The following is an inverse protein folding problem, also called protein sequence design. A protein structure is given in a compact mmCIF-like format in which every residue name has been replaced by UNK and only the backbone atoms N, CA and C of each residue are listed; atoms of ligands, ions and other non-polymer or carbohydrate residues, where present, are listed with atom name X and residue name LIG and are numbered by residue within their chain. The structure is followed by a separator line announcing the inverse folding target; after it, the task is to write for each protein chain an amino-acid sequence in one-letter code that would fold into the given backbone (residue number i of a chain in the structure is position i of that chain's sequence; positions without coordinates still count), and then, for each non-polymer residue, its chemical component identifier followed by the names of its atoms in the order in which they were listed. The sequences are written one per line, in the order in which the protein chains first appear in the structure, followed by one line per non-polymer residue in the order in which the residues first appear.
data_IF_113902570479
#
_entry.id   IF_113902570479
#
_cell.length_a   1.000
_cell.length_b   1.000
_cell.length_c   1.000
_cell.angle_alpha   90.00
_cell.angle_beta   90.00
_cell.angle_gamma   90.00
#
_symmetry.space_group_name_H-M   'P 1'
#
loop_
_entity.id
_entity.type
_entity.pdbx_description
1 polymer ?
#
# COMPACT_ATOMS: atom_id res chain seq x y z
N UNK A 1 -18.63 0.84 27.51
CA UNK A 1 -17.51 1.27 26.73
C UNK A 1 -16.20 1.35 27.33
N UNK A 2 -15.21 0.53 27.13
CA UNK A 2 -14.18 0.64 28.50
C UNK A 2 -13.51 2.29 28.37
N UNK A 3 -13.21 2.83 29.63
CA UNK A 3 -13.33 4.20 29.71
C UNK A 3 -11.30 4.48 29.59
N UNK A 4 -10.81 3.17 29.97
CA UNK A 4 -9.15 3.70 30.36
C UNK A 4 -9.02 3.08 28.25
N UNK A 5 -9.29 2.43 27.73
CA UNK A 5 -8.95 2.19 26.65
C UNK A 5 -8.16 3.33 25.79
N UNK A 6 -8.32 4.39 25.68
CA UNK A 6 -7.43 5.26 24.80
C UNK A 6 -6.07 5.34 25.49
N UNK A 7 -6.09 5.18 26.97
CA UNK A 7 -4.64 5.41 27.72
C UNK A 7 -3.91 4.12 27.56
N UNK A 8 -4.43 2.90 27.50
CA UNK A 8 -3.85 1.72 27.32
C UNK A 8 -3.55 1.80 25.48
N UNK A 9 -4.51 2.11 24.97
CA UNK A 9 -3.93 2.64 23.19
C UNK A 9 -2.94 3.32 22.97
N UNK A 10 -3.02 4.64 24.10
CA UNK A 10 -1.43 5.33 23.25
C UNK A 10 -0.09 4.21 24.08
N UNK A 11 -0.52 3.47 25.48
CA UNK A 11 1.09 2.86 25.88
C UNK A 11 1.06 1.48 24.99
N UNK A 12 -0.25 0.84 24.36
CA UNK A 12 0.09 0.18 23.40
C UNK A 12 0.96 -0.15 22.01
N UNK A 13 0.99 1.65 21.36
CA UNK A 13 1.67 2.50 20.33
C UNK A 13 2.77 2.79 20.87
N UNK A 14 3.18 2.77 22.34
CA UNK A 14 4.53 3.31 22.30
C UNK A 14 5.50 2.04 22.34
N UNK A 15 4.74 0.77 22.55
CA UNK A 15 5.30 -0.49 22.35
C UNK A 15 5.96 -0.69 20.82
N UNK A 16 5.87 -0.11 19.73
CA UNK A 16 6.18 -0.14 18.60
C UNK A 16 7.21 0.66 18.58
N UNK A 17 7.72 1.48 19.73
CA UNK A 17 9.65 1.35 19.71
C UNK A 17 10.15 0.44 20.22
N UNK A 18 9.75 -0.71 20.34
CA UNK A 18 10.33 -1.42 20.55
C UNK A 18 11.39 -2.31 19.52
N UNK A 19 12.47 -2.71 20.16
CA UNK A 19 13.84 -2.82 19.00
C UNK A 19 12.78 -5.13 18.27
N UNK A 20 12.39 -5.08 19.61
CA UNK A 20 12.04 -6.44 19.23
C UNK A 20 11.59 -6.79 18.12
N UNK A 21 11.77 -7.63 16.98
CA UNK A 21 10.67 -7.72 16.00
C UNK A 21 9.65 -8.39 16.47
N UNK A 22 9.36 -10.22 17.31
CA UNK A 22 8.76 -10.65 17.45
C UNK A 22 7.49 -9.77 18.30
N UNK A 23 7.71 -9.13 19.58
CA UNK A 23 7.33 -8.32 20.14
C UNK A 23 6.52 -7.57 18.92
N UNK A 24 6.91 -6.33 18.54
CA UNK A 24 6.25 -5.76 17.17
C UNK A 24 5.61 -6.66 16.58
N UNK A 25 5.17 -7.53 15.68
CA UNK A 25 4.50 -8.11 15.21
C UNK A 25 3.12 -8.54 16.03
N UNK A 26 3.50 -9.06 17.02
CA UNK A 26 2.50 -9.19 17.71
C UNK A 26 1.56 -7.95 18.52
N UNK A 27 1.93 -6.92 17.94
CA UNK A 27 1.26 -5.20 18.39
C UNK A 27 0.79 -5.11 17.25
N UNK A 28 1.68 -5.66 15.98
CA UNK A 28 0.61 -5.06 14.92
C UNK A 28 -0.52 -5.67 14.73
N UNK A 29 -0.82 -7.36 15.38
CA UNK A 29 -1.86 -8.24 14.91
C UNK A 29 -2.65 -7.74 16.05
N UNK A 30 -2.41 -7.11 16.61
CA UNK A 30 -3.25 -6.49 17.79
C UNK A 30 -4.49 -5.53 17.35
N UNK A 31 -3.26 -4.59 16.89
CA UNK A 31 -3.83 -3.32 16.10
C UNK A 31 -4.57 -3.29 15.11
N UNK A 32 -4.36 -4.46 13.84
CA UNK A 32 -5.32 -5.34 12.91
C UNK A 32 -6.59 -5.84 13.57
N UNK A 33 -6.49 -6.17 14.43
CA UNK A 33 -7.71 -6.94 15.39
C UNK A 33 -8.41 -5.91 15.80
N UNK A 34 -8.42 -5.02 16.32
CA UNK A 34 -8.86 -3.63 16.72
C UNK A 34 -9.24 -2.68 15.22
N UNK A 35 -8.85 -2.93 14.27
CA UNK A 35 -9.20 -2.24 13.06
C UNK A 35 -10.54 -3.39 12.41
N UNK A 36 -10.87 -4.30 12.89
CA UNK A 36 -12.11 -5.11 12.56
C UNK A 36 -13.48 -4.28 13.18
N UNK A 37 -13.10 -3.83 14.53
CA UNK A 37 -13.90 -3.22 15.17
C UNK A 37 -14.19 -1.81 14.60
N UNK A 38 -15.43 -1.37 13.74
CA UNK A 38 -15.22 0.25 13.58
C UNK A 38 -14.96 1.31 14.43
N UNK A 39 -15.48 1.23 15.40
CA UNK A 39 -15.50 2.22 16.62
C UNK A 39 -14.21 2.34 17.38
N UNK A 40 -13.80 0.87 17.50
CA UNK A 40 -11.80 0.67 17.61
C UNK A 40 -10.74 0.99 16.41
N UNK A 41 -11.38 1.59 15.27
CA UNK A 41 -10.61 1.62 14.28
C UNK A 41 -10.39 3.65 13.63
N UNK A 42 -11.83 3.91 14.35
CA UNK A 42 -11.83 5.18 14.48
C UNK A 42 -10.97 6.26 15.65
N UNK A 43 -10.67 5.25 16.73
CA UNK A 43 -10.57 5.55 17.87
C UNK A 43 -8.26 5.43 17.81
N UNK A 44 -8.46 4.12 17.03
CA UNK A 44 -6.78 3.87 16.50
C UNK A 44 -6.46 4.90 15.55
N UNK A 45 -7.09 4.96 14.47
CA UNK A 45 -6.67 6.24 13.55
C UNK A 45 -6.42 7.53 13.84
N UNK A 46 -7.67 7.94 15.19
CA UNK A 46 -7.17 9.53 15.76
C UNK A 46 -5.70 9.54 16.34
N UNK A 47 -5.26 8.31 17.51
CA UNK A 47 -4.59 7.88 18.16
C UNK A 47 -2.98 7.85 17.71
N UNK A 48 -3.09 7.13 15.86
CA UNK A 48 -1.72 7.38 14.69
C UNK A 48 -1.32 8.67 14.23
N UNK A 49 -2.72 9.26 13.45
CA UNK A 49 -2.57 10.55 12.71
C UNK A 49 -2.54 11.93 13.43
N UNK A 50 -3.28 12.22 14.62
CA UNK A 50 -3.35 13.35 15.55
C UNK A 50 -1.91 13.11 15.80
N UNK A 51 -1.40 14.38 15.15
CA UNK A 51 0.13 14.56 16.05
C UNK A 51 -0.81 15.22 17.52
N UNK A 52 0.43 14.87 18.47
CA UNK A 52 0.07 14.81 20.05
C UNK A 52 0.60 16.49 20.35
N UNK A 53 -0.60 16.90 19.65
CA UNK A 53 0.01 18.97 19.78
C UNK A 53 -1.35 19.59 19.28
N UNK A 54 -2.67 19.46 19.70
CA UNK A 54 -3.77 20.51 19.60
C UNK A 54 -4.00 20.75 21.53
N UNK A 55 -3.77 21.74 21.74
CA UNK A 55 -4.40 21.98 23.15
C UNK A 55 -5.42 23.09 22.54
N UNK A 56 -6.56 21.91 22.86
CA UNK A 56 -8.37 22.73 23.11
C UNK A 56 -8.12 22.78 24.76
N UNK A 57 -8.27 24.67 24.54
CA UNK A 57 -8.17 25.16 25.98
C UNK A 57 -7.08 25.54 26.78
N UNK A 58 -7.17 26.34 27.22
CA UNK A 58 -5.58 27.63 27.77
C UNK A 58 -5.46 27.43 29.01
N UNK A 59 -4.24 27.42 29.13
CA UNK A 59 -3.23 28.12 29.90
C UNK A 59 -1.92 28.04 30.05
N UNK A 60 -0.66 28.20 30.16
CA UNK A 60 0.22 28.25 30.54
C UNK A 60 1.04 27.29 30.97
N UNK A 61 2.27 27.28 30.31
CA UNK A 61 3.17 26.85 30.77
C UNK A 61 4.37 26.21 29.75
N UNK A 62 5.28 26.61 29.44
CA UNK A 62 6.22 25.88 28.87
C UNK A 62 7.00 24.90 29.47
N UNK A 63 6.76 23.32 29.13
CA UNK A 63 7.37 22.45 29.42
C UNK A 63 8.21 21.85 28.63
N UNK A 64 9.62 21.58 28.05
CA UNK A 64 10.63 20.55 27.73
C UNK A 64 10.14 19.67 27.12
N UNK A 65 10.64 20.05 25.44
CA UNK A 65 10.33 19.38 24.05
C UNK A 65 11.02 17.80 24.63
N UNK A 66 10.82 16.85 25.03
CA UNK A 66 10.80 15.36 25.04
C UNK A 66 10.40 15.17 23.30
N UNK A 67 11.36 14.50 22.86
CA UNK A 67 10.90 13.54 21.58
C UNK A 67 9.80 13.05 21.82
N UNK A 68 8.85 13.20 20.97
CA UNK A 68 7.24 12.87 21.55
C UNK A 68 7.60 11.76 20.63
N UNK A 69 7.17 10.84 21.13
CA UNK A 69 6.96 9.26 20.44
C UNK A 69 5.87 9.52 19.24
N UNK A 70 5.91 9.22 18.18
CA UNK A 70 4.92 9.69 16.84
C UNK A 70 4.97 8.16 16.38
N UNK A 71 3.94 7.64 17.13
CA UNK A 71 3.43 5.74 16.39
C UNK A 71 3.70 6.06 14.49
N UNK A 72 3.22 6.91 14.48
CA UNK A 72 3.03 6.95 12.34
C UNK A 72 4.75 6.94 11.66
N UNK A 73 5.30 7.53 12.48
CA UNK A 73 6.84 7.71 12.00
C UNK A 73 7.24 5.96 13.20
N UNK A 74 7.07 5.45 13.74
CA UNK A 74 7.46 3.82 13.86
C UNK A 74 6.93 2.92 13.25
N UNK A 75 5.57 3.42 12.32
CA UNK A 75 5.44 2.42 11.64
C UNK A 75 5.48 2.46 10.23
N UNK A 76 6.27 3.77 10.07
CA UNK A 76 6.82 4.01 8.87
C UNK A 76 8.17 3.27 8.83
N UNK A 77 8.84 3.22 10.09
CA UNK A 77 9.77 2.12 9.87
C UNK A 77 10.28 1.22 9.69
N UNK A 78 9.24 0.60 10.39
CA UNK A 78 8.21 -1.06 10.35
C UNK A 78 8.63 -0.91 9.00
N UNK A 79 7.70 -0.37 8.12
CA UNK A 79 7.29 -0.54 6.86
C UNK A 79 8.65 -0.60 6.27
N UNK A 80 10.06 -0.20 6.58
CA UNK A 80 10.88 0.32 5.85
C UNK A 80 11.60 -0.33 5.61
N UNK A 81 11.48 -1.73 6.63
CA UNK A 81 12.81 -2.16 7.17
C UNK A 81 13.36 -3.42 5.95
N UNK A 82 14.59 -3.88 5.88
CA UNK A 82 15.09 -4.54 4.47
C UNK A 82 14.61 -5.79 4.98
N UNK A 83 13.86 -6.68 3.64
CA UNK A 83 12.82 -8.17 4.18
C UNK A 83 13.93 -9.19 4.49
N UNK A 84 15.31 -8.97 5.23
CA UNK A 84 15.92 -9.88 5.86
C UNK A 84 15.44 -10.66 6.98
N UNK A 85 14.45 -11.06 7.37
CA UNK A 85 14.12 -12.36 8.08
C UNK A 85 13.02 -11.71 9.02
N UNK A 86 12.07 -10.53 8.86
CA UNK A 86 11.43 -9.58 9.50
C UNK A 86 10.28 -9.04 8.26
N UNK A 87 9.85 -9.90 7.48
CA UNK A 87 9.00 -9.99 6.22
C UNK A 87 7.77 -9.19 6.99
N UNK A 88 7.28 -10.05 8.11
CA UNK A 88 5.88 -10.35 8.72
C UNK A 88 5.56 -8.72 9.38
N UNK A 89 6.74 -7.90 9.60
CA UNK A 89 6.22 -6.56 10.44
C UNK A 89 5.76 -5.64 9.19
N UNK A 90 6.80 -5.57 8.63
CA UNK A 90 6.72 -4.62 7.06
C UNK A 90 5.77 -4.51 6.62
N UNK A 91 4.72 -6.36 6.41
CA UNK A 91 3.38 -6.44 5.73
C UNK A 91 2.26 -5.92 6.54
N UNK A 92 2.12 -6.76 8.14
CA UNK A 92 1.27 -6.02 8.95
C UNK A 92 1.08 -4.39 8.90
N UNK A 93 2.52 -3.86 9.30
CA UNK A 93 2.57 -2.19 9.42
C UNK A 93 2.01 -1.80 8.06
N UNK A 94 2.16 -2.28 7.16
CA UNK A 94 1.29 -2.28 4.96
C UNK A 94 0.08 -2.22 5.56
N UNK A 95 -0.58 -3.38 6.18
CA UNK A 95 -1.98 -3.62 6.08
C UNK A 95 -2.87 -2.59 7.28
N UNK A 96 -2.26 -2.33 8.55
CA UNK A 96 -2.69 -1.41 9.35
C UNK A 96 -2.68 -0.03 8.58
N UNK A 97 -1.73 0.34 7.66
CA UNK A 97 -1.95 1.72 7.02
C UNK A 97 -3.21 1.66 6.12
N UNK A 98 -3.21 0.25 5.83
CA UNK A 98 -4.53 0.59 4.57
C UNK A 98 -6.02 0.43 5.20
N UNK A 99 -5.65 -0.35 6.50
CA UNK A 99 -7.36 -0.38 6.97
C UNK A 99 -7.61 1.08 8.04
N UNK A 100 -6.34 1.61 8.06
CA UNK A 100 -6.46 2.80 8.60
C UNK A 100 -6.95 4.22 7.99
N UNK A 101 -6.58 4.23 6.63
CA UNK A 101 -6.45 4.71 5.52
C UNK A 101 -8.13 4.59 4.81
N UNK A 102 -8.24 3.88 5.05
CA UNK A 102 -9.59 2.65 4.31
C UNK A 102 -10.58 4.12 4.32
N UNK A 103 -11.08 4.50 5.33
CA UNK A 103 -12.30 5.75 5.21
C UNK A 103 -12.21 6.93 5.29
N UNK A 104 -12.89 7.61 3.97
CA UNK A 104 -12.43 8.48 3.05
C UNK A 104 -12.18 10.10 3.70
N UNK A 105 -12.56 10.68 5.34
CA UNK A 105 -12.24 11.58 5.77
C UNK A 105 -11.57 11.86 6.41
N UNK A 106 -10.54 13.23 5.94
CA UNK A 106 -9.66 14.09 6.52
C UNK A 106 -8.06 13.37 7.29
N UNK A 107 -6.92 13.33 6.49
CA UNK A 107 -5.82 14.05 7.02
C UNK A 107 -5.17 14.01 5.71
N UNK A 108 -5.18 15.94 4.72
CA UNK A 108 -4.48 15.35 4.21
C UNK A 108 -2.70 15.42 4.33
N UNK A 109 -2.55 15.76 5.29
CA UNK A 109 -1.00 16.32 5.87
C UNK A 109 -0.56 14.82 6.06
N UNK A 110 -0.80 14.00 6.59
CA UNK A 110 -0.20 13.01 6.86
C UNK A 110 -0.28 11.79 5.80
N UNK A 111 -1.21 11.80 4.87
CA UNK A 111 -1.37 11.06 3.71
C UNK A 111 -0.02 11.66 2.71
N UNK A 112 -0.04 13.13 2.59
CA UNK A 112 1.13 13.58 1.55
C UNK A 112 2.58 12.97 2.63
N UNK A 113 2.68 12.76 3.11
CA UNK A 113 3.89 12.64 4.27
C UNK A 113 4.00 11.16 3.90
N UNK A 114 3.47 10.29 4.14
CA UNK A 114 3.24 9.08 4.07
C UNK A 114 3.50 8.48 2.42
N UNK A 115 2.72 9.39 1.11
CA UNK A 115 2.65 8.62 0.32
C UNK A 115 4.41 9.02 -0.50
N UNK A 116 4.95 9.90 0.16
CA UNK A 116 6.29 10.69 -0.40
C UNK A 116 7.24 9.69 0.45
N UNK A 117 7.00 9.00 1.84
CA UNK A 117 7.90 8.30 2.34
C UNK A 117 7.93 6.61 1.68
N UNK A 118 6.62 6.73 1.77
CA UNK A 118 6.56 5.02 1.17
C UNK A 118 6.88 4.88 -0.56
N UNK A 119 6.79 6.08 -0.95
CA UNK A 119 6.96 6.16 -2.31
C UNK A 119 8.46 6.09 -2.87
N UNK A 120 9.21 6.19 -2.03
CA UNK A 120 10.82 6.68 -1.50
C UNK A 120 11.27 5.80 -1.33
N UNK A 121 11.15 4.78 -0.31
CA UNK A 121 11.57 3.26 0.07
C UNK A 121 10.90 2.12 -0.24
N UNK A 122 9.98 1.94 -0.54
CA UNK A 122 9.21 1.21 -1.36
C UNK A 122 9.35 0.17 -2.61
N UNK A 123 10.70 0.68 -3.00
CA UNK A 123 10.98 0.13 -4.43
C UNK A 123 10.97 -1.30 -4.33
N UNK A 124 10.43 -2.26 -3.47
CA UNK A 124 11.12 -3.79 -3.02
C UNK A 124 9.62 -4.84 -3.06
N UNK A 125 8.57 -3.95 -2.27
CA UNK A 125 7.36 -5.29 -2.36
C UNK A 125 5.67 -4.78 -3.36
N UNK A 126 5.41 -5.80 -3.78
CA UNK A 126 3.75 -5.79 -4.11
C UNK A 126 3.00 -5.31 -3.02
N UNK A 127 3.34 -5.53 -1.71
CA UNK A 127 2.50 -5.42 -0.99
C UNK A 127 2.36 -3.43 -0.51
N UNK A 128 3.32 -2.85 -0.75
CA UNK A 128 3.14 -1.31 -1.18
C UNK A 128 2.31 -1.13 -1.77
N UNK A 129 2.22 -1.50 -2.88
CA UNK A 129 1.07 -1.33 -4.48
C UNK A 129 0.18 -1.27 -3.70
N UNK A 130 -0.47 -2.46 -3.47
CA UNK A 130 -1.78 -2.40 -2.61
C UNK A 130 -2.56 -1.32 -1.63
N UNK A 131 -1.21 -1.26 -0.57
CA UNK A 131 -1.27 0.19 -0.10
C UNK A 131 -1.63 1.24 -0.87
N UNK A 132 -0.62 1.56 -1.83
CA UNK A 132 -0.62 2.47 -2.47
C UNK A 132 -2.25 2.99 -3.40
N UNK A 133 -2.16 2.34 -4.36
CA UNK A 133 -3.78 1.69 -5.19
C UNK A 133 -4.99 1.70 -4.19
N UNK A 134 -4.93 1.11 -3.03
CA UNK A 134 -6.37 1.63 -2.18
C UNK A 134 -6.13 3.29 -1.60
N UNK A 135 -4.95 3.85 -1.48
CA UNK A 135 -4.80 5.10 -0.60
C UNK A 135 -5.15 5.84 -1.68
N UNK A 136 -4.56 5.79 -3.25
CA UNK A 136 -4.76 6.54 -4.69
C UNK A 136 -6.31 6.77 -4.75
N UNK A 137 -7.18 5.64 -4.47
CA UNK A 137 -8.34 5.64 -5.21
C UNK A 137 -9.40 6.63 -4.47
N UNK A 138 -9.08 7.92 -3.42
CA UNK A 138 -9.80 8.20 -2.36
C UNK A 138 -9.97 9.59 -2.55
N UNK A 139 -8.74 10.24 -3.23
CA UNK A 139 -8.43 11.47 -2.93
C UNK A 139 -7.22 12.13 -3.85
N UNK A 140 -8.19 13.07 -4.57
CA UNK A 140 -7.52 13.69 -5.79
C UNK A 140 -5.78 14.31 -5.52
N UNK A 141 -5.92 14.90 -4.05
CA UNK A 141 -4.91 15.76 -3.57
C UNK A 141 -3.70 14.59 -3.70
N UNK A 142 -4.12 13.46 -3.03
CA UNK A 142 -3.29 11.77 -3.71
C UNK A 142 -2.74 11.97 -4.62
N UNK A 143 -3.58 11.83 -5.58
CA UNK A 143 -3.10 11.91 -6.84
C UNK A 143 -2.15 12.92 -7.35
N UNK A 144 -2.20 14.24 -6.83
CA UNK A 144 -1.26 15.17 -7.20
C UNK A 144 0.40 15.32 -6.37
N UNK A 145 0.60 14.21 -5.26
CA UNK A 145 1.59 13.96 -4.73
C UNK A 145 1.69 12.85 -5.20
N UNK A 146 1.32 11.39 -5.26
CA UNK A 146 2.13 10.35 -6.24
C UNK A 146 2.15 10.57 -7.52
N UNK A 147 1.30 11.92 -8.37
CA UNK A 147 2.53 11.68 -9.45
C UNK A 147 3.62 12.98 -9.38
N UNK A 148 3.80 13.70 -8.29
CA UNK A 148 4.84 14.08 -8.21
C UNK A 148 6.70 13.04 -7.73
N UNK A 149 5.92 11.83 -7.11
CA UNK A 149 7.17 10.97 -6.49
C UNK A 149 7.29 10.32 -7.56
N UNK A 150 6.43 9.62 -7.82
CA UNK A 150 6.52 8.11 -8.93
C UNK A 150 6.66 8.76 -10.26
N UNK A 151 7.61 7.63 -10.47
CA UNK A 151 7.96 7.88 -12.67
C UNK A 151 7.73 7.33 -13.39
N UNK A 152 7.22 7.03 -13.93
CA UNK A 152 7.18 5.95 -15.60
C UNK A 152 8.06 4.67 -15.11
N UNK A 153 9.33 4.73 -15.48
CA UNK A 153 10.36 4.26 -15.38
C UNK A 153 10.84 2.93 -13.58
N UNK A 154 10.07 3.77 -12.83
CA UNK A 154 10.13 3.10 -11.24
C UNK A 154 8.14 1.92 -11.66
N UNK A 155 7.65 1.85 -12.05
CA UNK A 155 5.96 1.17 -12.82
C UNK A 155 6.57 0.31 -13.33
N UNK A 156 6.96 0.39 -14.33
CA UNK A 156 7.53 -0.32 -15.71
C UNK A 156 9.55 -1.30 -15.13
N UNK A 157 9.91 -0.52 -14.53
CA UNK A 157 10.63 -1.23 -13.30
C UNK A 157 10.36 -2.92 -12.42
N UNK A 158 9.13 -2.54 -11.54
CA UNK A 158 8.84 -2.85 -10.84
C UNK A 158 7.64 -4.27 -11.97
N UNK A 159 7.07 -3.57 -12.65
CA UNK A 159 6.10 -4.80 -14.04
C UNK A 159 7.42 -5.86 -14.40
N UNK A 160 8.32 -5.21 -14.91
CA UNK A 160 9.67 -6.07 -15.85
C UNK A 160 10.03 -6.75 -14.39
N UNK A 161 10.61 -6.61 -13.36
CA UNK A 161 10.98 -7.10 -11.91
C UNK A 161 9.78 -8.62 -12.08
N UNK A 162 8.51 -8.33 -11.93
CA UNK A 162 7.66 -9.20 -12.12
C UNK A 162 7.25 -10.28 -12.88
N UNK A 163 7.42 -10.27 -14.03
CA UNK A 163 7.56 -10.89 -15.11
C UNK A 163 8.95 -12.18 -14.94
N UNK A 164 10.07 -11.47 -14.44
CA UNK A 164 10.63 -12.18 -14.58
C UNK A 164 10.93 -12.92 -13.70
N UNK A 165 10.85 -12.67 -12.53
CA UNK A 165 10.51 -13.77 -10.99
C UNK A 165 9.32 -14.17 -10.87
N UNK A 166 8.08 -13.94 -11.69
CA UNK A 166 7.28 -15.30 -11.77
C UNK A 166 7.53 -16.11 -12.73
N UNK A 167 8.53 -16.00 -13.79
CA UNK A 167 8.86 -17.33 -14.80
C UNK A 167 7.74 -17.46 -15.72
N UNK A 168 6.68 -16.26 -15.88
CA UNK A 168 5.82 -16.54 -16.89
C UNK A 168 5.92 -16.98 -18.19
N UNK A 169 7.28 -16.53 -18.83
CA UNK A 169 8.34 -16.55 -19.65
C UNK A 169 8.62 -18.48 -19.93
N UNK A 170 8.64 -19.23 -19.40
CA UNK A 170 8.85 -20.72 -19.07
C UNK A 170 8.12 -21.70 -19.98
N UNK A 171 7.86 -21.36 -21.27
CA UNK A 171 6.77 -22.77 -21.75
C UNK A 171 7.33 -24.43 -21.63
N UNK A 172 5.83 -24.96 -21.97
CA UNK A 172 5.99 -26.56 -21.97
C UNK A 172 5.31 -27.25 -20.82
N UNK A 173 3.96 -27.31 -20.81
CA UNK A 173 3.67 -28.48 -19.99
C UNK A 173 2.55 -28.66 -18.55
N UNK A 174 1.65 -28.02 -18.93
CA UNK A 174 0.24 -28.39 -17.64
C UNK A 174 0.53 -28.72 -16.27
N UNK A 175 1.45 -27.93 -15.79
CA UNK A 175 1.92 -27.97 -14.63
C UNK A 175 1.65 -26.42 -13.54
N UNK A 176 2.04 -25.30 -13.93
CA UNK A 176 2.63 -24.19 -13.79
C UNK A 176 1.20 -22.97 -13.25
N UNK A 177 -0.27 -23.34 -13.57
CA UNK A 177 -0.68 -22.50 -12.59
C UNK A 177 -1.67 -22.62 -11.42
N UNK A 178 -0.95 -23.17 -10.26
CA UNK A 178 -1.41 -23.27 -9.67
C UNK A 178 -0.27 -22.20 -8.26
N UNK A 179 0.89 -21.92 -8.51
CA UNK A 179 2.07 -21.36 -8.14
C UNK A 179 1.35 -20.38 -7.34
N UNK A 180 1.21 -19.86 -6.03
CA UNK A 180 0.48 -18.53 -5.26
C UNK A 180 1.22 -17.44 -5.60
N UNK A 181 2.45 -17.98 -5.99
CA UNK A 181 3.61 -16.47 -6.29
C UNK A 181 3.49 -15.94 -7.84
N UNK A 182 2.80 -16.83 -8.99
CA UNK A 182 2.23 -16.63 -9.58
C UNK A 182 1.46 -15.57 -9.79
N UNK A 183 0.06 -15.89 -8.97
CA UNK A 183 -1.17 -15.20 -8.66
C UNK A 183 -0.69 -14.08 -8.25
N UNK A 184 0.13 -13.75 -7.13
CA UNK A 184 0.55 -12.59 -6.32
C UNK A 184 1.49 -11.98 -7.36
N UNK A 185 2.09 -12.40 -7.93
CA UNK A 185 3.05 -11.62 -9.00
C UNK A 185 1.82 -10.79 -10.45
N UNK A 186 1.01 -11.71 -10.52
CA UNK A 186 -0.21 -10.78 -11.60
C UNK A 186 -0.68 -10.07 -11.36
N UNK A 187 -1.44 -10.22 -9.97
CA UNK A 187 -2.33 -9.23 -8.87
C UNK A 187 -1.70 -7.76 -8.99
N UNK A 188 0.24 -7.78 -8.40
CA UNK A 188 0.87 -6.71 -8.54
C UNK A 188 0.72 -6.59 -9.83
N UNK A 189 1.01 -6.80 -10.81
CA UNK A 189 1.37 -6.15 -12.33
C UNK A 189 -0.28 -5.48 -12.63
N UNK A 190 -1.22 -6.41 -12.64
CA UNK A 190 -2.69 -5.62 -12.83
C UNK A 190 -2.61 -4.04 -11.88
N UNK A 191 -2.87 -4.15 -10.61
CA UNK A 191 -2.50 -2.98 -9.65
C UNK A 191 -1.85 -1.93 -9.82
N UNK A 192 -0.22 -2.23 -10.29
CA UNK A 192 0.47 -1.17 -10.64
C UNK A 192 -0.24 -0.95 -12.14
N UNK A 193 -0.53 -1.45 -13.16
CA UNK A 193 -1.62 -0.84 -14.11
C UNK A 193 -2.40 -0.29 -14.13
N UNK A 194 -3.51 -0.31 -13.11
CA UNK A 194 -4.18 0.41 -12.57
C UNK A 194 -4.23 1.52 -11.90
N UNK A 195 -3.03 1.45 -11.18
CA UNK A 195 -2.09 2.99 -10.64
C UNK A 195 -1.57 3.63 -11.94
N UNK A 196 -0.85 3.17 -12.89
CA UNK A 196 -0.50 3.79 -14.14
C UNK A 196 -1.66 4.28 -15.34
N UNK A 197 -2.95 3.56 -15.17
CA UNK A 197 -4.00 4.27 -16.26
C UNK A 197 -4.65 5.50 -15.05
N UNK A 198 -4.76 5.72 -14.20
CA UNK A 198 -4.75 6.94 -13.18
C UNK A 198 -4.15 8.26 -13.34
N UNK A 199 -2.74 7.93 -13.59
CA UNK A 199 -1.38 8.65 -13.23
C UNK A 199 -0.89 8.77 -14.36
N UNK A 200 -1.23 8.82 -15.95
CA UNK A 200 -1.18 8.59 -17.20
C UNK A 200 -1.04 9.93 -17.96
N UNK A 201 -1.98 10.68 -17.25
CA UNK A 201 -2.27 12.58 -17.36
C UNK A 201 -1.34 12.99 -16.79
N UNK A 202 -0.69 12.75 -15.77
CA UNK A 202 -0.58 13.71 -14.51
C UNK A 202 1.17 13.49 -14.54
N UNK A 203 1.92 11.93 -14.77
CA UNK A 203 3.27 11.79 -14.71
C UNK A 203 3.46 11.61 -16.46
N UNK A 204 4.46 12.48 -16.86
CA UNK A 204 5.39 12.16 -17.81
C UNK A 204 6.01 11.03 -18.29
N UNK A 205 5.82 10.96 -19.56
CA UNK A 205 6.17 9.39 -20.06
C UNK A 205 5.16 8.09 -19.63
N UNK A 206 4.30 8.58 -18.45
CA UNK A 206 3.18 7.28 -17.48
C UNK A 206 2.84 7.05 -19.04
N UNK A 207 2.02 7.66 -19.65
CA UNK A 207 0.94 6.89 -20.68
C UNK A 207 1.46 6.31 -21.73
N UNK A 208 2.66 6.52 -22.48
CA UNK A 208 3.31 6.01 -23.46
C UNK A 208 3.69 4.70 -22.89
N UNK A 209 4.37 4.31 -21.57
CA UNK A 209 5.44 3.21 -20.88
C UNK A 209 3.46 2.65 -20.42
N UNK A 210 2.56 2.88 -20.28
CA UNK A 210 1.35 2.37 -19.94
C UNK A 210 0.52 1.45 -21.34
N UNK A 211 0.60 2.04 -22.26
CA UNK A 211 -0.18 1.26 -23.54
C UNK A 211 1.24 0.41 -24.16
N UNK A 212 2.45 0.85 -23.93
CA UNK A 212 3.54 -0.31 -24.60
C UNK A 212 3.08 -1.74 -23.64
N UNK A 213 3.34 -1.54 -22.09
CA UNK A 213 2.64 -2.80 -21.47
C UNK A 213 1.94 -3.41 -21.63
N UNK A 214 0.61 -2.72 -22.04
CA UNK A 214 -0.68 -3.55 -22.72
C UNK A 214 -0.74 -4.53 -23.56
N UNK A 215 0.21 -3.83 -24.57
CA UNK A 215 0.67 -4.88 -25.77
C UNK A 215 1.97 -6.16 -25.79
N UNK A 216 2.07 -6.06 -24.60
CA UNK A 216 3.38 -7.34 -24.05
C UNK A 216 2.57 -8.56 -23.59
N UNK A 217 2.81 -9.30 -24.61
CA UNK A 217 2.03 -11.13 -24.33
C UNK A 217 2.91 -11.44 -23.43
N UNK A 218 3.46 -11.05 -21.76
CA UNK A 218 3.37 -11.38 -20.79
C UNK A 218 2.18 -11.03 -19.88
N UNK A 219 1.02 -10.04 -21.13
CA UNK A 219 0.04 -9.92 -20.05
C UNK A 219 -0.85 -10.25 -19.86
N UNK A 220 -1.04 -11.18 -21.06
CA UNK A 220 -1.95 -12.33 -21.05
C UNK A 220 -1.94 -13.19 -19.76
N UNK A 221 -1.14 -14.25 -19.14
CA UNK A 221 -1.36 -14.54 -17.87
C UNK A 221 -2.05 -14.13 -16.57
N UNK A 222 -1.26 -12.63 -16.58
CA UNK A 222 -1.89 -11.43 -15.50
C UNK A 222 -3.39 -11.59 -15.48
N UNK A 223 -4.19 -11.61 -16.95
CA UNK A 223 -5.44 -11.31 -16.96
C UNK A 223 -5.79 -12.60 -16.54
N UNK A 224 -5.94 -13.57 -17.37
CA UNK A 224 -6.22 -14.97 -17.08
C UNK A 224 -6.55 -15.53 -15.83
N UNK A 225 -5.23 -15.05 -14.96
CA UNK A 225 -5.63 -15.14 -13.38
C UNK A 225 -6.65 -14.26 -12.66
N UNK A 226 -6.36 -12.79 -13.18
CA UNK A 226 -7.73 -11.99 -12.87
C UNK A 226 -9.07 -12.27 -12.90
N UNK A 227 -9.54 -12.53 -14.23
CA UNK A 227 -10.64 -12.80 -14.93
C UNK A 227 -11.22 -14.15 -14.82
N UNK A 228 -10.18 -15.16 -13.81
CA UNK A 228 -11.11 -16.29 -13.15
C UNK A 228 -10.47 -16.52 -11.77
N UNK A 229 -10.74 -15.53 -11.43
CA UNK A 229 -10.36 -15.34 -9.55
C UNK A 229 -12.21 -14.89 -9.36
N UNK A 230 -12.15 -15.66 -8.19
CA UNK A 230 -13.53 -15.58 -7.08
C UNK A 230 -13.37 -13.93 -6.57
N UNK A 231 -12.54 -13.58 -6.33
CA UNK A 231 -12.10 -12.17 -5.92
C UNK A 231 -13.00 -10.81 -7.33
N UNK A 232 -13.82 -10.36 -6.23
CA UNK A 232 -14.94 -9.61 -7.02
C UNK A 232 -13.71 -8.38 -7.28
N UNK A 233 -12.87 -8.07 -6.67
CA UNK A 233 -11.46 -6.82 -6.95
C UNK A 233 -11.06 -6.97 -7.95
N UNK A 234 -10.72 -8.31 -7.68
CA UNK A 234 -9.70 -8.81 -9.02
C UNK A 234 -10.05 -8.68 -10.68
N UNK A 235 -11.31 -9.44 -10.26
CA UNK A 235 -11.87 -9.70 -12.12
C UNK A 235 -12.06 -8.13 -12.45
N UNK A 236 -12.94 -6.76 -11.23
CA UNK A 236 -13.10 -5.96 -11.94
C UNK A 236 -11.64 -5.16 -12.26
N UNK A 237 -10.59 -5.03 -11.53
CA UNK A 237 -9.08 -4.72 -11.88
C UNK A 237 -8.74 -5.45 -13.67
N UNK A 238 -9.04 -6.44 -13.62
CA UNK A 238 -8.48 -6.96 -14.79
C UNK A 238 -9.94 -6.59 -15.82
N UNK A 239 -11.19 -6.68 -15.81
CA UNK A 239 -11.72 -6.10 -16.62
C UNK A 239 -11.28 -4.66 -17.17
N UNK A 240 -11.42 -4.08 -16.53
CA UNK A 240 -10.91 -2.74 -16.89
C UNK A 240 -9.48 -2.46 -17.55
N UNK A 241 -8.51 -3.26 -17.24
CA UNK A 241 -7.40 -3.05 -18.01
C UNK A 241 -7.62 -3.71 -18.87
N UNK A 242 -8.44 -4.91 -19.35
CA UNK A 242 -8.98 -5.68 -21.17
C UNK A 242 -9.77 -4.44 -21.62
N UNK A 243 -10.57 -4.01 -20.86
CA UNK A 243 -11.13 -2.93 -21.86
C UNK A 243 -10.34 -1.94 -22.58
N UNK A 244 -9.22 -1.34 -21.48
CA UNK A 244 -8.63 -0.42 -22.22
C UNK A 244 -7.44 -0.80 -23.29
N UNK A 245 -7.15 -1.89 -23.09
CA UNK A 245 -6.23 -2.86 -23.73
C UNK A 245 -6.70 -3.25 -24.69
N UNK A 246 -8.17 -3.57 -25.59
CA UNK A 246 -8.57 -4.32 -26.46
C UNK A 246 -8.70 -3.34 -27.50
N UNK A 247 -8.59 -2.06 -27.74
CA UNK A 247 -8.69 -1.12 -28.76
C UNK A 247 -7.31 -1.14 -29.21
N UNK A 248 -6.23 -0.95 -28.46
CA UNK A 248 -4.74 -1.29 -29.24
C UNK A 248 -4.40 -1.94 -30.38
N UNK A 249 -3.93 -1.61 -31.24
CA UNK A 249 -3.81 -2.75 -32.39
C UNK A 249 -2.04 -3.47 -31.62
N UNK A 250 -2.35 -4.64 -32.45
CA UNK A 250 -1.50 -5.93 -32.03
C UNK A 250 -1.88 -6.31 -30.44
N UNK A 251 -2.76 -6.40 -29.97
CA UNK A 251 -3.08 -6.73 -28.38
C UNK A 251 -3.28 -8.19 -28.67
N UNK A 252 -2.46 -8.66 -27.80
CA UNK A 252 -2.33 -10.55 -27.58
C UNK A 252 -3.81 -10.91 -27.65
#
# INVERSE_FOLDING_TARGET
RYEHFNSCLGQVLDLLHGRDPDSSFKILELLLAFCSVIELRHTLRQAILEPSGLPVSGNTRFVTRSKTFEPSVALVHLSSQPLDGSEDCSVLALQLFKEIFEVPRQIIEFKSFLAATFLKKCQRTVKAINVLTNILFIDEILKMHASKVLTASQCTSLIEHQFTYSGIDTGFGTKAVDSKMCKLAADTILKTLDLMSRLKQDVPGMEVSFYKILQDQRLIMPLTFALTSDHREQVQVGLRILFEAAHLPDFP
#
